data_IF_882942610450
#
_entry.id   IF_882942610450
#
_cell.length_a   1.000
_cell.length_b   1.000
_cell.length_c   1.000
_cell.angle_alpha   90.00
_cell.angle_beta   90.00
_cell.angle_gamma   90.00
#
_symmetry.space_group_name_H-M   'P 1'
#
loop_
_entity.id
_entity.type
_entity.pdbx_description
1 polymer ?
#
# COMPACT_ATOMS: atom_id res chain seq x y z
N UNK A 1 4.21 -9.42 18.80
CA UNK A 1 5.30 -9.48 18.39
C UNK A 1 5.80 -9.73 17.02
N UNK A 2 6.89 -8.58 16.49
CA UNK A 2 6.61 -8.81 14.70
C UNK A 2 8.22 -9.33 14.65
N UNK A 3 8.37 -10.54 14.49
CA UNK A 3 9.61 -11.38 14.08
C UNK A 3 10.04 -11.73 12.59
N UNK A 4 10.60 -10.82 12.56
CA UNK A 4 11.00 -10.79 10.96
C UNK A 4 11.91 -9.54 10.37
N UNK A 5 13.46 -10.00 10.62
CA UNK A 5 14.53 -9.76 9.80
C UNK A 5 15.04 -8.44 10.46
N UNK A 6 16.58 -9.04 11.06
CA UNK A 6 17.57 -8.43 12.30
C UNK A 6 18.12 -6.80 11.67
N UNK A 7 17.80 -5.73 10.80
CA UNK A 7 17.93 -4.89 10.61
C UNK A 7 17.02 -3.61 11.17
N UNK A 8 17.49 -3.22 12.23
CA UNK A 8 16.98 -2.05 12.88
C UNK A 8 15.18 -1.44 12.39
N UNK A 9 14.65 -2.69 13.42
CA UNK A 9 13.18 -2.40 13.40
C UNK A 9 13.38 -1.08 14.41
N UNK A 10 12.40 -0.09 14.04
CA UNK A 10 11.60 1.11 14.78
C UNK A 10 11.09 0.68 16.08
N UNK A 11 11.41 1.16 17.18
CA UNK A 11 11.21 0.87 18.23
C UNK A 11 9.87 0.86 18.54
N UNK A 12 9.02 0.04 19.08
CA UNK A 12 7.46 0.26 19.29
C UNK A 12 7.41 1.25 20.13
N UNK A 13 6.08 2.11 20.37
CA UNK A 13 6.06 3.02 21.38
C UNK A 13 5.38 2.46 22.74
N UNK A 14 5.98 1.51 23.12
CA UNK A 14 5.95 0.47 24.43
C UNK A 14 7.24 0.57 24.62
N UNK A 15 8.05 -0.11 23.70
CA UNK A 15 9.43 0.08 23.78
C UNK A 15 10.11 0.99 24.25
N UNK A 16 9.91 1.89 23.48
CA UNK A 16 10.60 3.75 23.35
C UNK A 16 10.49 4.52 25.05
N UNK A 17 9.05 4.24 25.40
CA UNK A 17 8.68 4.39 26.80
C UNK A 17 9.78 3.46 28.35
N UNK A 18 9.59 2.27 27.41
CA UNK A 18 9.97 0.98 28.45
C UNK A 18 11.79 1.40 28.90
N UNK A 19 12.21 2.03 27.52
CA UNK A 19 13.70 2.55 27.41
C UNK A 19 14.00 3.91 28.10
N UNK A 20 12.81 4.38 28.44
CA UNK A 20 13.17 5.63 29.48
C UNK A 20 13.28 7.20 28.52
N UNK A 21 11.95 6.81 27.54
CA UNK A 21 11.34 7.98 26.69
C UNK A 21 10.54 9.01 27.38
N UNK A 22 11.37 9.97 27.63
CA UNK A 22 10.12 10.87 28.65
C UNK A 22 8.86 11.12 28.00
N UNK A 23 8.72 11.36 26.49
CA UNK A 23 7.51 11.19 25.73
C UNK A 23 7.81 10.85 24.18
N UNK A 24 7.02 9.85 23.49
CA UNK A 24 6.68 9.50 22.14
C UNK A 24 5.72 10.45 21.49
N UNK A 25 5.94 10.71 20.00
CA UNK A 25 5.22 11.34 19.41
C UNK A 25 5.60 10.21 17.80
N UNK A 26 4.03 10.04 17.41
CA UNK A 26 3.60 9.46 16.78
C UNK A 26 2.68 10.02 16.17
N UNK A 27 2.34 9.38 14.35
CA UNK A 27 1.37 9.49 13.66
C UNK A 27 0.05 8.35 13.66
N UNK A 28 -1.27 8.76 13.34
CA UNK A 28 -2.31 7.83 13.61
C UNK A 28 -2.52 7.38 12.65
N UNK A 29 -2.42 8.11 11.34
CA UNK A 29 -2.63 7.78 9.97
C UNK A 29 -1.29 6.98 8.91
N UNK A 30 -0.66 6.26 10.07
CA UNK A 30 0.64 5.92 9.75
C UNK A 30 0.37 4.29 9.95
N UNK A 31 1.14 3.67 10.59
CA UNK A 31 1.08 1.95 10.45
C UNK A 31 -0.02 1.72 11.49
N UNK A 32 -0.04 2.89 12.45
CA UNK A 32 -1.43 2.90 13.19
C UNK A 32 -2.81 1.97 12.71
N UNK A 33 -2.94 2.31 11.34
CA UNK A 33 -4.21 2.57 10.32
C UNK A 33 -5.06 3.19 10.55
N UNK A 34 -5.05 4.09 11.83
CA UNK A 34 -6.01 4.95 11.96
C UNK A 34 -5.92 6.83 11.26
N UNK A 35 -6.82 7.73 11.53
CA UNK A 35 -7.16 8.89 11.28
C UNK A 35 -6.17 9.40 11.57
N UNK A 36 -5.20 10.78 11.02
CA UNK A 36 -4.51 11.62 10.44
C UNK A 36 -4.82 12.38 12.28
N UNK A 37 -3.97 12.08 13.14
CA UNK A 37 -3.91 12.52 14.45
C UNK A 37 -2.48 12.44 15.05
N UNK A 38 -1.38 13.74 15.48
CA UNK A 38 -0.32 13.35 15.88
C UNK A 38 -0.66 12.82 17.78
N UNK A 39 -0.09 11.82 18.02
CA UNK A 39 -0.52 11.59 19.08
C UNK A 39 0.96 11.28 20.15
N UNK A 40 0.95 11.67 21.41
CA UNK A 40 2.07 12.10 22.29
C UNK A 40 1.46 10.80 23.43
N UNK A 41 2.38 10.29 23.82
CA UNK A 41 2.57 8.68 24.70
C UNK A 41 4.01 9.19 25.82
N UNK A 42 3.55 8.90 27.12
CA UNK A 42 4.77 8.93 27.74
C UNK A 42 4.98 9.20 29.11
N UNK A 43 5.85 9.51 29.89
CA UNK A 43 5.39 9.86 31.41
C UNK A 43 4.32 11.00 31.52
N UNK A 44 3.48 10.60 32.89
CA UNK A 44 2.18 10.92 33.11
C UNK A 44 2.64 12.73 33.61
N UNK A 45 3.49 12.77 34.41
CA UNK A 45 4.01 13.88 34.28
C UNK A 45 4.28 15.14 32.86
N UNK A 46 4.95 14.49 32.44
CA UNK A 46 5.37 15.32 31.14
C UNK A 46 3.93 15.40 30.30
N UNK A 47 3.11 14.75 29.83
CA UNK A 47 1.74 14.53 29.73
C UNK A 47 0.45 15.17 30.56
N UNK A 48 1.10 15.32 31.37
CA UNK A 48 -0.27 16.50 31.96
C UNK A 48 0.43 17.76 31.98
N UNK A 49 1.28 18.49 32.05
CA UNK A 49 2.10 19.27 31.56
C UNK A 49 1.54 19.99 29.92
N UNK A 50 1.68 18.83 28.89
CA UNK A 50 1.45 19.46 27.62
C UNK A 50 0.17 19.54 27.30
N UNK A 51 -0.83 18.36 28.25
CA UNK A 51 -2.71 19.20 28.08
C UNK A 51 -2.46 20.29 28.36
N UNK A 52 -2.30 20.87 29.41
CA UNK A 52 -2.33 22.23 29.31
C UNK A 52 -1.75 22.93 29.15
N UNK A 53 -0.80 23.24 27.81
CA UNK A 53 -0.44 23.93 26.74
C UNK A 53 -1.48 24.78 26.00
N UNK A 54 -1.32 26.32 25.95
CA UNK A 54 -2.90 26.82 25.63
C UNK A 54 -2.65 25.90 23.56
N UNK A 55 -1.22 25.91 23.42
CA UNK A 55 -0.97 25.71 21.80
C UNK A 55 -1.80 24.21 21.61
N UNK A 56 -2.62 23.87 22.15
CA UNK A 56 -3.60 22.55 22.19
C UNK A 56 -4.93 23.03 22.02
N UNK A 57 -5.23 23.89 21.97
CA UNK A 57 -6.59 24.81 21.60
C UNK A 57 -6.74 24.52 20.43
N UNK A 58 -5.50 25.46 19.52
CA UNK A 58 -5.37 25.59 18.15
C UNK A 58 -5.22 23.80 17.55
N UNK A 59 -4.36 23.10 18.24
CA UNK A 59 -4.22 21.94 17.28
C UNK A 59 -4.97 20.87 17.86
N UNK A 60 -6.47 21.04 18.42
CA UNK A 60 -7.23 20.32 18.74
C UNK A 60 -7.72 19.28 17.58
N UNK A 61 -7.99 18.29 17.71
CA UNK A 61 -8.30 17.45 16.35
C UNK A 61 -10.08 17.17 16.74
N UNK A 62 -10.49 17.12 16.02
CA UNK A 62 -12.61 17.32 15.79
C UNK A 62 -12.70 15.75 16.54
N UNK A 63 -14.15 16.02 16.75
CA UNK A 63 -14.95 14.80 17.27
C UNK A 63 -14.73 13.60 16.56
N UNK A 64 -15.15 13.69 15.34
CA UNK A 64 -15.09 12.51 14.06
C UNK A 64 -13.38 11.74 14.12
N UNK A 65 -12.45 12.77 14.01
CA UNK A 65 -11.20 11.90 14.19
C UNK A 65 -11.09 11.51 15.55
N UNK A 66 -11.49 12.13 16.56
CA UNK A 66 -11.11 11.49 18.10
C UNK A 66 -12.28 9.93 17.96
N UNK A 67 -13.24 10.01 17.30
CA UNK A 67 -13.88 9.21 17.67
C UNK A 67 -13.42 8.00 16.90
N UNK A 68 -12.93 8.12 15.67
CA UNK A 68 -12.39 7.33 14.48
C UNK A 68 -10.61 6.52 15.50
N UNK A 69 -10.29 7.37 15.65
CA UNK A 69 -9.28 6.94 16.67
C UNK A 69 -9.50 6.23 17.68
N UNK A 70 -10.11 6.48 18.43
CA UNK A 70 -10.80 5.44 19.46
C UNK A 70 -11.00 4.19 19.24
N UNK A 71 -11.91 4.35 18.20
CA UNK A 71 -12.64 2.92 17.47
C UNK A 71 -11.30 2.42 16.64
N UNK A 72 -10.21 2.86 16.27
CA UNK A 72 -8.91 2.04 15.59
C UNK A 72 -8.18 1.35 17.30
N UNK A 73 -8.16 2.16 18.01
CA UNK A 73 -7.56 1.70 19.20
C UNK A 73 -8.22 0.70 19.99
N UNK A 74 -9.39 0.76 20.44
CA UNK A 74 -10.05 -0.32 20.71
C UNK A 74 -9.70 -2.11 19.77
N UNK A 75 -9.58 -1.56 18.63
CA UNK A 75 -9.38 -3.02 17.84
C UNK A 75 -8.18 -3.56 18.00
N UNK A 76 -7.37 -2.40 18.30
CA UNK A 76 -5.99 -3.29 19.22
C UNK A 76 -5.83 -3.45 20.58
N UNK A 77 -6.70 -2.77 21.10
CA UNK A 77 -7.05 -3.52 23.01
C UNK A 77 -7.68 -4.69 22.89
N UNK A 78 -8.41 -4.72 21.81
CA UNK A 78 -9.04 -5.63 21.83
C UNK A 78 -8.94 -7.29 21.44
N UNK A 79 -7.81 -7.10 20.77
CA UNK A 79 -7.19 -8.10 19.66
C UNK A 79 -7.96 -8.31 18.50
N UNK A 80 -8.73 -7.30 18.08
CA UNK A 80 -8.59 -7.52 16.82
C UNK A 80 -8.50 -6.70 15.30
N UNK A 81 -7.20 -6.22 15.92
CA UNK A 81 -5.97 -5.75 15.06
C UNK A 81 -5.87 -5.92 13.61
N UNK A 82 -6.63 -7.45 13.38
CA UNK A 82 -6.47 -7.91 11.79
C UNK A 82 -7.71 -7.35 11.18
N UNK A 83 -8.93 -6.43 11.71
CA UNK A 83 -9.71 -6.03 11.24
C UNK A 83 -9.32 -4.43 10.56
N UNK A 84 -7.96 -3.89 11.10
CA UNK A 84 -7.02 -2.72 10.43
C UNK A 84 -6.56 -3.31 9.37
N UNK A 85 -7.12 -2.20 8.07
CA UNK A 85 -6.30 -3.15 7.12
C UNK A 85 -4.93 -2.59 6.97
N UNK A 86 -4.58 -1.74 7.33
CA UNK A 86 -3.12 -1.66 7.23
C UNK A 86 -2.07 -2.44 7.74
N UNK A 87 -2.72 -2.75 8.94
CA UNK A 87 -2.16 -4.10 9.66
C UNK A 87 -2.08 -5.43 9.30
N UNK A 88 -2.97 -5.62 8.56
CA UNK A 88 -3.58 -6.91 7.56
C UNK A 88 -2.49 -7.12 6.66
N UNK A 89 -2.15 -5.77 6.08
CA UNK A 89 -0.87 -5.45 4.60
C UNK A 89 -0.03 -6.18 5.45
N UNK A 90 0.44 -5.23 6.26
CA UNK A 90 1.79 -5.63 6.71
C UNK A 90 2.02 -6.93 7.28
N UNK A 91 1.20 -7.94 7.81
CA UNK A 91 0.99 -9.07 8.50
C UNK A 91 0.89 -10.17 7.74
N UNK A 92 0.49 -9.81 6.52
CA UNK A 92 -0.16 -11.23 5.54
C UNK A 92 1.23 -12.00 5.37
N UNK A 93 1.09 -13.04 5.36
CA UNK A 93 1.85 -13.81 5.22
C UNK A 93 2.78 -14.34 3.61
N UNK A 94 3.86 -14.48 3.39
CA UNK A 94 3.58 -14.63 1.61
C UNK A 94 2.99 -15.91 1.21
N UNK A 95 2.71 -17.00 1.90
CA UNK A 95 1.88 -17.93 1.44
C UNK A 95 0.61 -17.80 1.00
N UNK A 96 0.02 -16.70 1.70
CA UNK A 96 -1.54 -16.28 1.07
C UNK A 96 -1.40 -15.13 0.20
N UNK A 97 -0.22 -14.31 0.36
CA UNK A 97 -0.24 -13.58 -0.87
C UNK A 97 0.07 -14.34 -2.72
N UNK A 98 0.77 -15.34 -2.59
CA UNK A 98 0.97 -16.27 -3.44
C UNK A 98 -0.43 -17.23 -3.86
N UNK A 99 -0.81 -17.50 -3.16
CA UNK A 99 -1.98 -17.88 -3.52
C UNK A 99 -3.24 -17.04 -3.86
N UNK A 100 -3.08 -15.75 -3.77
CA UNK A 100 -3.47 -14.07 -4.15
C UNK A 100 -3.30 -14.02 -5.40
N UNK A 101 -2.07 -13.67 -5.70
CA UNK A 101 -1.43 -13.75 -7.07
C UNK A 101 -1.60 -14.96 -7.71
N UNK A 102 -2.03 -15.95 -7.38
CA UNK A 102 -2.14 -16.66 -8.41
C UNK A 102 -3.32 -16.81 -8.97
N UNK A 103 -4.66 -16.84 -7.97
CA UNK A 103 -5.40 -16.55 -8.29
C UNK A 103 -6.12 -15.12 -9.33
N UNK A 104 -5.05 -13.33 -8.78
CA UNK A 104 -5.49 -12.65 -9.58
C UNK A 104 -5.10 -13.03 -11.28
N UNK A 105 -4.05 -13.40 -11.55
CA UNK A 105 -3.09 -14.50 -12.55
C UNK A 105 -4.09 -15.23 -13.33
N UNK A 106 -5.16 -15.96 -12.84
CA UNK A 106 -6.01 -17.01 -13.70
C UNK A 106 -7.17 -16.26 -13.91
N UNK A 107 -7.67 -14.94 -13.26
CA UNK A 107 -8.53 -14.15 -13.69
C UNK A 107 -8.08 -12.78 -15.01
N UNK A 108 -6.98 -12.41 -14.67
CA UNK A 108 -6.57 -11.79 -16.09
C UNK A 108 -6.12 -12.94 -17.36
N UNK A 109 -5.99 -14.23 -16.60
CA UNK A 109 -5.94 -14.85 -18.22
C UNK A 109 -7.29 -15.45 -18.68
N UNK A 110 -8.53 -15.36 -17.97
CA UNK A 110 -9.64 -15.32 -18.33
C UNK A 110 -10.46 -14.23 -18.92
N UNK A 111 -9.71 -13.49 -18.42
CA UNK A 111 -10.26 -11.56 -19.28
C UNK A 111 -8.97 -11.58 -20.55
N UNK A 112 -8.42 -12.83 -20.82
CA UNK A 112 -7.55 -12.41 -21.94
C UNK A 112 -6.06 -11.75 -21.57
N UNK A 113 -5.94 -11.39 -20.56
CA UNK A 113 -4.20 -9.95 -20.14
C UNK A 113 -3.68 -11.40 -20.02
N UNK A 114 -2.88 -11.94 -20.45
CA UNK A 114 -1.65 -12.22 -20.02
C UNK A 114 -0.33 -11.44 -19.20
N UNK A 115 -0.36 -12.45 -18.23
CA UNK A 115 0.30 -11.69 -16.84
C UNK A 115 0.96 -12.46 -16.31
N UNK A 116 2.40 -12.60 -15.80
CA UNK A 116 3.11 -13.17 -14.62
C UNK A 116 2.82 -13.19 -13.55
N UNK A 117 3.03 -14.19 -12.20
CA UNK A 117 3.43 -13.92 -10.71
C UNK A 117 4.76 -13.97 -10.77
N UNK A 118 4.84 -12.91 -10.15
CA UNK A 118 6.71 -12.80 -9.52
C UNK A 118 6.58 -12.48 -8.17
N UNK A 119 8.24 -13.16 -7.25
CA UNK A 119 8.24 -12.81 -6.03
C UNK A 119 8.67 -10.96 -6.36
N UNK A 120 8.38 -10.80 -5.32
CA UNK A 120 9.14 -9.10 -4.79
C UNK A 120 9.26 -8.51 -4.01
N UNK A 121 9.60 -7.10 -3.61
CA UNK A 121 9.79 -6.74 -1.90
C UNK A 121 8.56 -5.34 -2.10
N UNK A 122 7.83 -5.25 -1.06
CA UNK A 122 6.77 -4.17 -0.79
C UNK A 122 7.69 -3.22 -0.25
N UNK A 123 7.57 -2.01 -0.29
CA UNK A 123 8.26 -1.27 0.58
C UNK A 123 6.66 -0.71 1.59
N UNK A 124 7.04 -0.63 2.80
CA UNK A 124 6.21 -0.26 4.05
C UNK A 124 5.46 1.28 3.42
N UNK A 125 6.51 2.24 2.89
CA UNK A 125 5.80 3.55 2.61
C UNK A 125 5.78 4.47 3.15
N UNK A 126 5.14 5.88 2.83
CA UNK A 126 4.87 6.78 3.70
C UNK A 126 5.70 7.60 4.82
N UNK A 127 6.82 7.32 4.98
CA UNK A 127 8.06 7.91 5.88
C UNK A 127 7.89 7.13 6.95
N UNK A 128 7.14 5.84 7.18
CA UNK A 128 7.53 4.90 8.23
C UNK A 128 8.01 3.50 7.72
N UNK A 129 9.39 3.65 8.47
CA UNK A 129 10.08 2.06 8.18
C UNK A 129 11.02 2.45 7.16
N UNK A 130 11.33 3.14 6.01
CA UNK A 130 11.94 3.60 5.01
C UNK A 130 12.74 2.74 4.49
N UNK A 131 13.60 1.75 5.44
CA UNK A 131 14.58 0.90 4.53
C UNK A 131 14.24 -0.38 5.09
N UNK A 132 12.71 -0.73 5.72
CA UNK A 132 11.72 -1.84 5.55
C UNK A 132 11.33 -2.29 4.42
N UNK A 133 11.80 -3.75 3.54
CA UNK A 133 11.29 -4.40 2.69
C UNK A 133 10.12 -5.41 3.21
N UNK A 134 9.18 -5.59 2.81
CA UNK A 134 8.23 -7.52 2.78
C UNK A 134 7.91 -8.20 2.09
N UNK A 135 8.47 -9.13 2.01
CA UNK A 135 8.56 -10.46 1.02
C UNK A 135 6.83 -10.52 0.30
N UNK A 136 6.78 -10.03 -0.84
CA UNK A 136 5.67 -9.84 -1.34
C UNK A 136 5.57 -10.30 -2.56
N UNK A 137 4.18 -10.51 -3.28
CA UNK A 137 3.93 -11.40 -4.75
C UNK A 137 3.03 -10.15 -5.02
N UNK A 138 3.76 -10.12 -6.68
CA UNK A 138 2.83 -8.99 -7.87
C UNK A 138 2.26 -9.85 -8.99
N UNK A 139 1.23 -9.56 -9.57
CA UNK A 139 0.77 -9.77 -10.76
C UNK A 139 1.71 -9.07 -11.81
N UNK A 140 2.73 -9.01 -12.70
CA UNK A 140 3.39 -8.31 -13.75
C UNK A 140 3.36 -8.56 -15.36
N UNK A 141 2.54 -7.33 -15.71
CA UNK A 141 2.33 -7.40 -17.09
C UNK A 141 3.57 -7.71 -18.45
N UNK A 142 3.54 -8.05 -19.12
CA UNK A 142 4.79 -8.50 -19.84
C UNK A 142 5.31 -7.09 -20.61
N UNK A 143 6.89 -6.92 -20.37
CA UNK A 143 7.20 -5.63 -20.99
C UNK A 143 7.34 -6.03 -22.30
N UNK A 144 7.55 -4.92 -22.92
CA UNK A 144 7.66 -5.16 -24.24
C UNK A 144 9.23 -5.48 -24.52
N UNK A 145 9.72 -5.79 -25.22
CA UNK A 145 10.83 -6.37 -25.64
C UNK A 145 11.95 -5.29 -25.12
N UNK A 146 13.03 -5.53 -24.23
CA UNK A 146 14.02 -4.53 -23.71
C UNK A 146 14.93 -3.62 -24.36
N UNK A 147 13.92 -3.01 -26.20
CA UNK A 147 14.65 -1.64 -26.33
C UNK A 147 13.74 -0.67 -26.25
N UNK A 148 13.95 0.40 -25.12
CA UNK A 148 13.63 1.97 -24.70
C UNK A 148 12.27 1.88 -25.02
N UNK A 149 11.11 1.17 -26.05
CA UNK A 149 10.02 0.70 -25.70
C UNK A 149 9.20 0.04 -25.02
N UNK A 150 9.92 -0.32 -24.17
CA UNK A 150 9.36 -1.19 -22.95
C UNK A 150 8.84 -0.34 -21.86
N UNK A 151 9.71 0.24 -21.41
CA UNK A 151 9.61 1.66 -20.83
C UNK A 151 8.71 2.59 -21.19
N UNK A 152 8.11 2.76 -22.01
CA UNK A 152 7.00 3.71 -22.83
C UNK A 152 5.92 3.23 -22.64
N UNK A 153 5.63 2.09 -22.91
CA UNK A 153 4.75 1.29 -23.27
C UNK A 153 4.21 0.92 -21.34
N UNK A 154 4.90 0.59 -20.77
CA UNK A 154 4.89 0.07 -19.09
C UNK A 154 4.36 1.56 -18.61
N UNK A 155 4.66 3.18 -18.66
CA UNK A 155 4.28 4.33 -18.33
C UNK A 155 3.26 4.47 -19.18
N UNK A 156 2.91 4.45 -20.45
CA UNK A 156 1.25 4.37 -20.84
C UNK A 156 -0.06 3.41 -20.34
N UNK A 157 0.73 2.18 -20.02
CA UNK A 157 -0.05 1.67 -19.02
C UNK A 157 -0.67 2.10 -17.85
N UNK A 158 0.62 1.96 -17.29
CA UNK A 158 0.43 2.61 -15.28
C UNK A 158 -0.70 3.64 -15.62
N UNK A 159 -0.29 4.98 -16.75
CA UNK A 159 -1.21 6.02 -16.93
C UNK A 159 -2.74 5.73 -16.89
N UNK A 160 -2.49 5.01 -17.50
CA UNK A 160 -4.38 4.07 -18.16
C UNK A 160 -4.69 3.52 -16.68
N UNK A 161 -4.06 2.64 -15.79
CA UNK A 161 -4.86 2.50 -15.16
C UNK A 161 -5.15 3.32 -13.77
N UNK A 162 -4.17 4.02 -13.21
CA UNK A 162 -4.39 5.61 -12.39
C UNK A 162 -5.72 6.20 -13.15
N UNK A 163 -5.97 6.35 -14.61
CA UNK A 163 -6.79 7.14 -14.73
C UNK A 163 -8.06 6.59 -15.32
N UNK A 164 -8.27 5.54 -14.77
CA UNK A 164 -9.38 4.20 -14.81
C UNK A 164 -10.13 4.36 -13.98
N UNK A 165 -11.59 3.51 -14.62
CA UNK A 165 -12.44 3.32 -13.29
C UNK A 165 -13.12 1.73 -13.16
N UNK A 166 -12.20 1.20 -11.90
CA UNK A 166 -11.57 2.00 -10.99
C UNK A 166 -10.36 2.14 -11.32
N UNK A 167 -9.49 3.25 -10.32
CA UNK A 167 -8.37 3.61 -10.71
C UNK A 167 -7.49 2.80 -9.99
N UNK A 168 -6.46 2.32 -10.75
CA UNK A 168 -5.60 1.37 -9.93
C UNK A 168 -3.82 2.09 -10.11
N UNK A 169 -3.24 2.41 -8.65
CA UNK A 169 -2.38 2.54 -8.58
C UNK A 169 -0.86 1.35 -8.90
N UNK A 170 -0.58 1.42 -9.67
CA UNK A 170 1.03 -0.32 -9.91
C UNK A 170 2.13 0.77 -10.04
N UNK A 171 2.82 -0.02 -9.87
CA UNK A 171 4.32 1.06 -9.51
C UNK A 171 4.96 -0.12 -11.68
N UNK A 172 6.20 0.41 -11.78
CA UNK A 172 7.00 0.18 -12.98
C UNK A 172 8.34 -0.22 -12.43
N UNK A 173 8.85 -1.41 -12.50
CA UNK A 173 10.13 -2.27 -12.40
C UNK A 173 10.44 -2.74 -13.64
N UNK A 174 11.45 -2.51 -13.65
CA UNK A 174 12.42 -3.16 -15.11
C UNK A 174 11.54 -3.28 -16.18
N UNK A 175 10.92 -2.03 -16.64
CA UNK A 175 10.07 -1.69 -17.78
C UNK A 175 8.81 -3.12 -17.38
N UNK A 176 8.52 -2.99 -16.53
CA UNK A 176 7.24 -4.09 -16.04
C UNK A 176 6.05 -3.12 -15.38
N UNK A 177 4.73 -3.37 -15.69
CA UNK A 177 4.04 -2.70 -14.43
C UNK A 177 3.67 -3.87 -13.82
N UNK A 178 3.65 -3.91 -12.33
CA UNK A 178 3.81 -4.73 -11.50
C UNK A 178 2.21 -3.92 -10.41
N UNK A 179 1.36 -4.97 -10.06
CA UNK A 179 0.47 -4.95 -8.91
C UNK A 179 0.88 -5.94 -8.41
N UNK A 180 1.00 -4.89 -7.09
CA UNK A 180 1.40 -5.84 -5.54
C UNK A 180 0.05 -6.53 -4.80
N UNK A 181 0.21 -7.56 -4.74
CA UNK A 181 -1.24 -8.67 -4.22
C UNK A 181 -1.41 -7.63 -2.71
N UNK A 182 -0.45 -7.69 -2.11
CA UNK A 182 -0.12 -7.18 -0.35
C UNK A 182 -1.25 -5.64 -0.47
N UNK A 183 -1.04 -5.11 -1.42
CA UNK A 183 -1.65 -3.82 -1.24
C UNK A 183 -3.27 -3.65 -1.34
N UNK A 184 -3.77 -4.64 -1.35
CA UNK A 184 -5.35 -5.24 -1.49
C UNK A 184 -5.77 -5.55 -0.63
N UNK A 185 -7.17 -4.64 0.18
CA UNK A 185 -7.64 -5.24 1.59
C UNK A 185 -8.30 -6.47 1.43
N UNK A 186 -8.94 -7.18 0.70
CA UNK A 186 -9.09 -8.49 0.45
C UNK A 186 -9.34 -8.94 -0.96
N UNK A 187 -10.22 -10.17 -0.59
CA UNK A 187 -10.03 -10.80 -2.42
C UNK A 187 -10.92 -10.60 -3.23
N UNK A 188 -11.73 -9.59 -3.03
CA UNK A 188 -13.28 -9.02 -3.66
C UNK A 188 -12.54 -8.27 -4.47
N UNK A 189 -11.11 -7.49 -4.40
CA UNK A 189 -10.78 -6.66 -5.46
C UNK A 189 -10.22 -7.29 -6.87
N UNK A 190 -9.84 -8.62 -6.49
CA UNK A 190 -8.71 -9.25 -7.54
C UNK A 190 -10.15 -8.63 -8.56
N UNK A 191 -10.81 -9.39 -9.42
CA UNK A 191 -11.68 -9.31 -10.15
C UNK A 191 -12.02 -7.45 -10.45
N UNK A 192 -12.34 -6.68 -10.13
CA UNK A 192 -12.18 -5.61 -10.43
C UNK A 192 -10.39 -5.05 -11.01
N UNK A 193 -9.77 -5.48 -9.77
CA UNK A 193 -8.17 -5.60 -10.79
C UNK A 193 -8.38 -5.83 -12.04
N UNK A 194 -8.53 -7.54 -12.25
CA UNK A 194 -8.58 -8.07 -13.65
C UNK A 194 -8.84 -7.07 -14.86
N UNK A 195 -10.21 -6.65 -14.30
CA UNK A 195 -11.04 -6.00 -15.35
C UNK A 195 -10.10 -4.85 -15.56
N UNK A 196 -9.62 -3.86 -14.79
CA UNK A 196 -9.14 -2.78 -15.19
C UNK A 196 -7.57 -2.84 -16.10
N UNK A 197 -6.97 -4.10 -16.15
CA UNK A 197 -5.91 -4.35 -16.32
C UNK A 197 -6.45 -4.73 -17.70
N UNK A 198 -7.21 -5.19 -18.16
CA UNK A 198 -7.66 -5.46 -19.68
C UNK A 198 -7.99 -4.31 -20.17
N UNK A 199 -9.00 -3.76 -19.80
CA UNK A 199 -9.50 -2.35 -19.91
C UNK A 199 -8.27 -1.35 -20.78
N UNK A 200 -7.55 -1.42 -19.76
CA UNK A 200 -5.96 -0.50 -19.61
C UNK A 200 -5.39 -0.72 -20.64
N UNK A 201 -4.86 -2.22 -21.24
CA UNK A 201 -4.79 -2.93 -22.49
C UNK A 201 -4.95 -2.53 -23.22
N UNK A 202 -6.22 -2.38 -23.59
CA UNK A 202 -6.97 -2.07 -24.59
C UNK A 202 -6.98 -0.69 -25.25
N UNK A 203 -7.07 0.11 -23.92
CA UNK A 203 -6.77 1.82 -24.49
C UNK A 203 -5.87 1.86 -24.79
N UNK A 204 -4.56 1.38 -24.17
CA UNK A 204 -2.96 1.57 -25.07
C UNK A 204 -3.05 0.68 -26.89
N UNK A 205 -3.70 -0.29 -26.67
CA UNK A 205 -3.42 -1.00 -28.17
C UNK A 205 -4.19 0.19 -29.03
N UNK A 206 -5.42 0.46 -28.90
CA UNK A 206 -6.16 1.14 -29.44
C UNK A 206 -5.34 2.77 -29.94
N UNK A 207 -4.37 3.42 -29.35
CA UNK A 207 -4.07 4.59 -29.49
C UNK A 207 -2.92 4.19 -31.00
N UNK A 208 -2.02 2.57 -30.32
CA UNK A 208 -1.09 2.88 -31.44
C UNK A 208 -1.75 2.34 -32.96
N UNK A 209 -2.92 1.54 -32.92
CA UNK A 209 -3.68 1.65 -34.20
C UNK A 209 -4.18 3.15 -34.93
N UNK A 210 -4.49 4.32 -34.37
CA UNK A 210 -4.90 5.24 -34.74
C UNK A 210 -3.46 6.42 -34.96
N UNK A 211 -2.44 5.59 -34.79
CA UNK A 211 -1.24 6.41 -35.15
C UNK A 211 -0.52 6.30 -35.96
N UNK A 212 -0.35 4.96 -36.55
CA UNK A 212 0.24 4.12 -37.45
C UNK A 212 -0.47 5.76 -39.24
N UNK A 213 0.55 6.03 -39.71
CA UNK A 213 0.46 6.85 -40.55
C UNK A 213 -0.59 6.08 -42.07
N UNK A 214 -1.45 6.44 -42.36
CA UNK A 214 -1.86 6.37 -43.49
C UNK A 214 -0.65 6.55 -44.87
N UNK A 215 -0.09 5.53 -45.33
CA UNK A 215 0.73 5.16 -46.36
C UNK A 215 -0.47 6.38 -47.53
N UNK A 216 0.90 7.21 -47.89
CA UNK A 216 0.49 7.62 -49.59
C UNK A 216 1.01 6.99 -50.13
N UNK A 217 0.05 6.82 -50.95
CA UNK A 217 0.52 6.17 -52.64
C UNK A 217 0.83 7.32 -53.04
#
# INVERSE_FOLDING_TARGET
EWEGSSAAAEPTVSEAVAAGCDVVAFSGDKLLGGPQAGILAGRGEVIGRLRKHPLLRALRPDKLTLATLLSTLELYRDGHDAQVPTRRMLTAEPAVLRARADKLQQLCAAAGVDAEVVGTQAAVGGGAMPLRTLPSFAVALPAGEATGRGDALARKLEAALRHGEPAVVARIEAGRVLCDVRALVDDSELPLLAQALRQALHSCAGVEAAAAPSGLE
#
